data_IF_429988599410
#
_entry.id   IF_429988599410
#
_cell.length_a   1.000
_cell.length_b   1.000
_cell.length_c   1.000
_cell.angle_alpha   90.00
_cell.angle_beta   90.00
_cell.angle_gamma   90.00
#
_symmetry.space_group_name_H-M   'P 1'
#
loop_
_entity.id
_entity.type
_entity.pdbx_description
1 polymer ?
#
# COMPACT_ATOMS: atom_id res chain seq x y z
N UNK A 1 11.47 -38.48 23.08
CA UNK A 1 10.22 -38.89 21.74
C UNK A 1 9.91 -38.09 21.22
N UNK A 2 8.77 -37.80 20.12
CA UNK A 2 8.69 -37.42 18.87
C UNK A 2 7.27 -37.89 18.44
N UNK A 3 6.21 -37.18 19.10
CA UNK A 3 4.75 -37.64 18.97
C UNK A 3 4.61 -39.14 19.69
N UNK A 4 5.30 -39.12 20.87
CA UNK A 4 5.29 -40.21 21.60
C UNK A 4 5.85 -41.72 21.47
N UNK A 5 6.45 -41.18 20.26
CA UNK A 5 7.46 -42.17 19.85
C UNK A 5 8.97 -42.05 20.27
N UNK A 6 10.04 -43.18 20.88
CA UNK A 6 11.03 -43.34 21.39
C UNK A 6 12.12 -42.82 20.12
N UNK A 7 12.65 -41.91 19.69
CA UNK A 7 13.68 -41.76 18.33
C UNK A 7 15.09 -41.24 18.85
N UNK A 8 16.44 -42.03 18.04
CA UNK A 8 17.10 -41.22 18.44
C UNK A 8 17.68 -40.56 17.67
N UNK A 9 17.33 -40.31 15.92
CA UNK A 9 17.69 -38.94 15.47
C UNK A 9 16.23 -38.68 14.48
N UNK A 10 15.69 -37.75 14.09
CA UNK A 10 14.71 -37.48 13.21
C UNK A 10 14.55 -36.02 12.90
N UNK A 11 14.12 -35.47 11.88
CA UNK A 11 13.89 -34.45 11.28
C UNK A 11 12.64 -33.52 11.88
N UNK A 12 12.45 -32.87 12.91
CA UNK A 12 11.29 -31.91 13.34
C UNK A 12 10.95 -31.25 12.18
N UNK A 13 9.74 -31.09 12.54
CA UNK A 13 8.18 -30.14 11.89
C UNK A 13 7.88 -29.44 12.52
N UNK A 14 7.04 -28.22 12.15
CA UNK A 14 6.99 -27.17 12.93
C UNK A 14 5.78 -27.76 14.02
N UNK A 15 5.24 -28.89 13.59
CA UNK A 15 3.56 -29.10 14.40
C UNK A 15 3.68 -30.43 15.02
N UNK A 16 5.49 -30.78 15.45
CA UNK A 16 5.95 -31.86 15.96
C UNK A 16 5.57 -31.96 17.68
N UNK A 17 5.58 -32.70 18.50
CA UNK A 17 5.30 -32.44 19.82
C UNK A 17 6.70 -33.24 20.53
N UNK A 18 7.87 -32.50 20.92
CA UNK A 18 9.06 -33.42 21.12
C UNK A 18 8.87 -33.18 22.87
N UNK A 19 9.04 -34.40 23.06
CA UNK A 19 9.33 -34.42 24.73
C UNK A 19 10.95 -35.26 25.40
N UNK A 20 11.53 -34.31 26.16
CA UNK A 20 13.20 -34.38 26.19
C UNK A 20 12.52 -34.77 28.30
N UNK A 21 12.34 -36.49 28.58
CA UNK A 21 11.83 -36.80 29.82
C UNK A 21 10.59 -36.47 29.75
N UNK A 22 10.55 -35.27 30.88
CA UNK A 22 9.46 -35.09 31.57
C UNK A 22 9.19 -33.42 31.39
N UNK A 23 10.30 -33.03 30.47
CA UNK A 23 9.68 -31.16 29.48
C UNK A 23 9.18 -31.44 28.49
N UNK A 24 8.29 -31.37 27.72
CA UNK A 24 7.59 -30.71 26.71
C UNK A 24 8.17 -29.60 25.80
N UNK A 25 8.93 -29.80 24.83
CA UNK A 25 9.47 -28.06 24.36
C UNK A 25 8.59 -27.74 23.38
N UNK A 26 8.49 -26.76 23.10
CA UNK A 26 7.38 -25.88 22.38
C UNK A 26 8.27 -25.89 20.91
N UNK A 27 8.48 -26.96 20.44
CA UNK A 27 8.29 -26.83 18.97
C UNK A 27 8.79 -25.78 18.07
N UNK A 28 7.55 -25.58 18.15
CA UNK A 28 7.01 -23.93 17.12
C UNK A 28 7.52 -22.86 17.56
N UNK A 29 8.17 -22.52 18.91
CA UNK A 29 9.46 -21.38 19.72
C UNK A 29 10.50 -21.60 18.81
N UNK A 30 10.59 -22.66 19.11
CA UNK A 30 12.31 -23.06 18.58
C UNK A 30 12.70 -23.18 17.86
N UNK A 31 11.65 -23.31 16.57
CA UNK A 31 11.80 -22.97 14.78
C UNK A 31 11.43 -21.09 14.69
N UNK A 32 10.76 -20.50 15.33
CA UNK A 32 10.70 -19.38 15.47
C UNK A 32 12.47 -18.72 15.84
N UNK A 33 12.58 -19.37 16.80
CA UNK A 33 13.88 -18.86 17.34
C UNK A 33 15.27 -19.51 16.26
N UNK A 34 15.09 -19.85 15.83
CA UNK A 34 15.93 -20.06 15.33
C UNK A 34 16.20 -19.50 13.35
N UNK A 35 14.92 -19.38 13.28
CA UNK A 35 14.61 -18.61 12.06
C UNK A 35 15.05 -17.05 12.32
N UNK A 36 14.69 -16.90 13.28
CA UNK A 36 15.21 -15.52 14.20
C UNK A 36 16.52 -15.06 13.89
N UNK A 37 17.39 -16.30 14.22
CA UNK A 37 18.92 -15.88 14.17
C UNK A 37 19.64 -16.26 12.97
N UNK A 38 18.74 -16.80 12.23
CA UNK A 38 19.47 -17.11 10.23
C UNK A 38 18.95 -15.31 10.01
N UNK A 39 17.84 -14.83 10.02
CA UNK A 39 17.86 -13.44 9.58
C UNK A 39 18.65 -12.63 10.28
N UNK A 40 19.40 -13.13 11.57
CA UNK A 40 20.15 -12.25 12.58
C UNK A 40 21.76 -11.91 11.47
N UNK A 41 21.62 -12.85 10.98
CA UNK A 41 23.13 -13.25 10.50
C UNK A 41 22.96 -13.11 8.98
N UNK A 42 21.78 -13.05 8.40
CA UNK A 42 21.76 -12.96 7.30
C UNK A 42 21.91 -11.28 6.95
N UNK A 43 23.13 -11.26 5.55
CA UNK A 43 23.18 -9.57 5.56
C UNK A 43 22.88 -9.13 3.98
N UNK A 44 22.47 -10.45 3.26
CA UNK A 44 21.95 -10.34 1.87
C UNK A 44 20.33 -10.74 1.62
N UNK A 45 20.22 -9.43 1.20
CA UNK A 45 18.26 -8.97 1.34
C UNK A 45 17.87 -8.56 -0.15
N UNK A 46 18.86 -9.08 -0.99
CA UNK A 46 18.45 -8.72 -2.48
C UNK A 46 16.97 -8.88 -2.99
N UNK A 47 16.80 -10.26 -3.04
CA UNK A 47 15.58 -11.11 -3.73
C UNK A 47 14.66 -10.47 -2.64
N UNK A 48 14.72 -9.93 -0.79
CA UNK A 48 13.25 -9.70 -0.62
C UNK A 48 13.38 -7.91 -0.46
N UNK A 49 14.19 -7.51 -1.21
CA UNK A 49 14.12 -6.11 -1.47
C UNK A 49 13.35 -6.16 -2.65
N UNK A 50 13.73 -6.81 -4.08
CA UNK A 50 12.79 -6.36 -5.25
C UNK A 50 11.52 -7.21 -5.04
N UNK A 51 10.86 -7.52 -3.89
CA UNK A 51 9.48 -7.98 -3.83
C UNK A 51 8.96 -7.02 -3.05
N UNK A 52 9.67 -6.14 -1.54
CA UNK A 52 9.78 -4.92 -1.26
C UNK A 52 8.99 -3.67 -2.07
N UNK A 53 10.08 -3.95 -3.44
CA UNK A 53 9.76 -2.44 -4.07
C UNK A 53 8.50 -3.10 -5.10
N UNK A 54 8.56 -4.03 -5.73
CA UNK A 54 7.35 -4.25 -6.53
C UNK A 54 5.80 -3.78 -5.54
N UNK A 55 6.18 -4.50 -4.53
CA UNK A 55 5.01 -3.81 -3.48
C UNK A 55 4.83 -2.39 -3.06
N UNK A 56 6.05 -1.79 -3.21
CA UNK A 56 5.94 -0.08 -2.86
C UNK A 56 5.13 0.55 -4.40
N UNK A 57 5.87 0.10 -5.59
CA UNK A 57 5.45 0.06 -6.28
C UNK A 57 3.39 -0.06 -7.06
N UNK A 58 2.90 -1.06 -6.48
CA UNK A 58 1.95 -1.43 -6.33
C UNK A 58 0.73 -0.57 -5.20
N UNK A 59 1.56 -0.14 -3.64
CA UNK A 59 1.27 0.82 -2.99
C UNK A 59 0.97 2.17 -3.43
N UNK A 60 2.01 2.41 -4.04
CA UNK A 60 2.20 4.13 -4.99
C UNK A 60 0.53 4.12 -6.46
N UNK A 61 0.77 2.92 -6.78
CA UNK A 61 -0.36 2.93 -7.74
C UNK A 61 -1.96 3.44 -7.08
N UNK A 62 -2.22 2.17 -6.08
CA UNK A 62 -3.20 2.01 -4.80
C UNK A 62 -3.56 3.70 -4.73
N UNK A 63 -2.28 4.67 -4.06
CA UNK A 63 -2.16 5.79 -3.43
C UNK A 63 -2.55 6.48 -4.38
N UNK A 64 -2.14 6.91 -5.66
CA UNK A 64 -2.44 7.88 -6.42
C UNK A 64 -4.24 7.35 -7.16
N UNK A 65 -4.70 6.06 -7.34
CA UNK A 65 -6.03 5.83 -7.59
C UNK A 65 -7.04 6.66 -6.46
N UNK A 66 -6.85 6.68 -5.04
CA UNK A 66 -7.08 7.00 -4.30
C UNK A 66 -7.19 8.40 -4.15
N UNK A 67 -6.12 9.00 -4.27
CA UNK A 67 -5.73 10.47 -4.04
C UNK A 67 -6.46 11.25 -5.03
N UNK A 68 -6.26 10.53 -6.59
CA UNK A 68 -6.65 11.53 -7.69
C UNK A 68 -7.94 11.30 -7.57
N UNK A 69 -9.05 12.76 -7.77
CA UNK A 69 -9.93 12.59 -8.07
C UNK A 69 -10.80 12.48 -9.14
N UNK A 70 -11.69 12.09 -9.66
CA UNK A 70 -12.57 11.50 -10.94
C UNK A 70 -12.64 12.96 -11.83
N UNK A 71 -12.11 12.76 -12.86
CA UNK A 71 -11.93 14.11 -13.84
C UNK A 71 -13.54 14.41 -14.02
N UNK A 72 -14.35 13.21 -14.62
CA UNK A 72 -15.71 13.72 -15.55
C UNK A 72 -16.87 14.56 -14.93
N UNK A 73 -16.77 14.58 -13.40
CA UNK A 73 -17.55 16.04 -12.98
C UNK A 73 -16.75 17.45 -13.24
N UNK A 74 -15.79 17.46 -13.35
CA UNK A 74 -15.12 18.49 -14.29
C UNK A 74 -15.82 19.10 -15.58
N UNK A 75 -14.97 18.02 -16.43
CA UNK A 75 -15.83 17.70 -18.16
C UNK A 75 -16.92 17.86 -18.04
N UNK A 76 -17.88 17.42 -17.21
CA UNK A 76 -19.44 17.54 -16.87
C UNK A 76 -20.15 19.37 -17.12
N UNK A 77 -19.00 19.74 -15.93
CA UNK A 77 -19.07 21.27 -16.01
C UNK A 77 -19.39 22.31 -16.63
N UNK A 78 -17.92 21.91 -17.44
CA UNK A 78 -16.77 22.14 -18.61
C UNK A 78 -18.42 22.69 -19.63
N UNK A 79 -18.40 21.10 -19.97
CA UNK A 79 -19.58 20.46 -21.18
C UNK A 79 -20.99 21.70 -20.96
N UNK A 80 -21.31 21.85 -19.93
CA UNK A 80 -23.02 22.16 -19.59
C UNK A 80 -22.85 24.13 -19.38
N UNK A 81 -21.39 24.51 -18.96
CA UNK A 81 -20.81 25.73 -19.77
C UNK A 81 -20.97 26.47 -20.26
N UNK A 82 -20.44 25.45 -21.51
CA UNK A 82 -20.18 25.76 -22.67
C UNK A 82 -21.28 26.04 -23.39
N UNK A 83 -22.25 25.08 -23.43
CA UNK A 83 -23.71 24.92 -23.88
C UNK A 83 -24.79 26.01 -23.25
N UNK A 84 -24.72 26.48 -21.90
CA UNK A 84 -24.98 27.68 -21.58
C UNK A 84 -24.77 28.97 -22.47
N UNK A 85 -23.44 28.92 -22.38
CA UNK A 85 -23.29 30.43 -22.96
C UNK A 85 -23.79 30.45 -24.69
N UNK A 86 -23.44 28.85 -25.66
CA UNK A 86 -24.08 29.09 -26.67
C UNK A 86 -26.01 29.27 -26.87
N UNK A 87 -26.34 28.55 -25.65
CA UNK A 87 -27.84 28.85 -25.47
C UNK A 87 -28.17 30.65 -25.43
N UNK A 88 -26.89 31.14 -24.44
CA UNK A 88 -27.38 32.50 -24.32
C UNK A 88 -27.29 33.30 -25.62
N UNK A 89 -26.04 33.55 -26.41
CA UNK A 89 -25.65 33.71 -27.25
C UNK A 89 -27.41 33.88 -28.41
N UNK A 90 -27.59 32.70 -28.83
CA UNK A 90 -29.10 32.38 -29.22
C UNK A 90 -30.44 32.94 -28.55
N UNK A 91 -30.56 33.83 -27.51
CA UNK A 91 -31.60 34.38 -27.08
C UNK A 91 -32.35 34.22 -27.78
N UNK A 92 -32.71 35.07 -28.96
CA UNK A 92 -33.77 35.93 -29.62
C UNK A 92 -34.60 34.68 -29.88
N UNK A 93 -34.07 33.54 -30.26
CA UNK A 93 -34.50 31.73 -30.13
C UNK A 93 -35.50 31.36 -29.12
N UNK A 94 -35.06 31.45 -27.72
CA UNK A 94 -35.40 30.43 -27.08
C UNK A 94 -36.00 31.04 -25.69
N UNK A 95 -36.94 30.90 -25.18
CA UNK A 95 -37.39 31.51 -24.45
C UNK A 95 -36.66 31.63 -22.75
N UNK A 96 -36.69 32.61 -21.67
CA UNK A 96 -36.17 33.16 -20.83
C UNK A 96 -36.60 31.80 -20.06
N UNK A 97 -37.40 31.44 -19.95
CA UNK A 97 -37.89 30.24 -18.38
C UNK A 97 -36.95 29.66 -19.00
N UNK A 98 -36.26 28.66 -20.05
CA UNK A 98 -35.42 27.47 -20.43
C UNK A 98 -34.08 27.51 -20.03
N UNK A 99 -33.87 29.27 -19.91
CA UNK A 99 -32.18 29.40 -19.21
C UNK A 99 -32.45 29.70 -17.64
N UNK A 100 -33.33 30.00 -17.52
CA UNK A 100 -33.35 29.92 -16.07
C UNK A 100 -33.62 28.43 -15.15
N UNK A 101 -33.68 27.60 -16.12
CA UNK A 101 -34.08 26.04 -15.85
C UNK A 101 -32.45 25.95 -16.16
N UNK A 102 -31.76 25.96 -17.23
CA UNK A 102 -30.56 25.93 -18.10
C UNK A 102 -29.15 26.26 -16.16
N UNK A 103 -29.17 27.63 -15.97
CA UNK A 103 -28.93 27.80 -15.03
C UNK A 103 -28.86 26.77 -13.89
N UNK A 104 -30.03 26.73 -13.37
CA UNK A 104 -30.19 26.09 -11.76
C UNK A 104 -29.80 24.36 -12.14
N UNK A 105 -29.78 23.74 -13.27
CA UNK A 105 -29.16 22.21 -13.64
C UNK A 105 -27.33 22.62 -13.18
N UNK A 106 -27.07 23.73 -13.71
CA UNK A 106 -25.59 23.65 -13.62
C UNK A 106 -25.15 24.08 -12.65
N UNK A 107 -26.06 25.13 -11.28
CA UNK A 107 -25.70 25.06 -10.02
C UNK A 107 -25.62 23.82 -9.38
N UNK A 108 -26.74 23.08 -9.66
CA UNK A 108 -26.83 21.54 -9.07
C UNK A 108 -25.35 20.78 -9.60
N UNK A 109 -25.10 20.86 -10.46
CA UNK A 109 -23.35 19.86 -10.81
C UNK A 109 -22.81 20.37 -10.08
N UNK A 110 -22.52 21.60 -9.55
CA UNK A 110 -21.69 21.92 -8.56
C UNK A 110 -21.50 21.18 -7.51
N UNK A 111 -22.71 20.80 -6.80
CA UNK A 111 -22.84 20.53 -5.39
C UNK A 111 -23.31 18.70 -5.54
N UNK A 112 -23.35 18.12 -6.56
CA UNK A 112 -23.33 16.99 -6.69
C UNK A 112 -22.00 16.10 -6.39
N UNK A 113 -20.66 16.98 -7.05
CA UNK A 113 -20.24 15.46 -6.94
C UNK A 113 -19.17 15.88 -5.38
N UNK A 114 -19.35 16.57 -4.55
CA UNK A 114 -19.21 16.40 -3.23
C UNK A 114 -19.92 15.99 -2.30
N UNK A 115 -21.21 15.57 -3.13
CA UNK A 115 -22.21 14.43 -2.18
C UNK A 115 -21.53 12.96 -2.50
N UNK A 116 -21.48 13.04 -4.14
CA UNK A 116 -21.03 11.59 -4.56
C UNK A 116 -19.55 11.02 -4.13
N UNK A 117 -18.25 12.07 -3.88
CA UNK A 117 -17.26 12.23 -4.31
C UNK A 117 -16.45 11.62 -2.59
N UNK A 118 -17.53 11.54 -1.56
CA UNK A 118 -16.96 11.12 -0.36
C UNK A 118 -16.62 12.33 0.37
N UNK A 119 -16.79 12.74 1.56
CA UNK A 119 -15.66 13.37 2.47
C UNK A 119 -14.18 13.63 1.99
N UNK A 120 -13.70 14.62 2.17
CA UNK A 120 -12.19 14.05 2.72
C UNK A 120 -11.88 13.64 3.16
N UNK A 121 -12.48 13.32 4.34
CA UNK A 121 -12.52 12.39 5.70
C UNK A 121 -12.39 11.20 5.26
N UNK A 122 -13.37 10.24 4.27
CA UNK A 122 -13.79 9.36 3.95
C UNK A 122 -11.84 9.05 2.76
N UNK A 123 -11.36 9.82 2.38
CA UNK A 123 -10.59 9.56 1.09
C UNK A 123 -8.71 9.52 2.45
N UNK A 124 -9.19 10.23 3.55
CA UNK A 124 -8.01 10.08 4.21
C UNK A 124 -8.02 8.67 5.28
N UNK A 125 -9.31 8.70 5.72
CA UNK A 125 -9.29 7.08 6.41
C UNK A 125 -9.10 5.73 5.37
N UNK A 126 -9.22 6.09 3.84
CA UNK A 126 -8.65 4.91 3.01
C UNK A 126 -7.21 5.41 2.33
N UNK A 127 -6.84 6.14 2.91
CA UNK A 127 -5.21 6.09 2.60
C UNK A 127 -4.32 5.77 3.65
N UNK A 128 -5.03 6.43 5.11
CA UNK A 128 -4.51 5.79 6.24
C UNK A 128 -4.67 4.07 6.35
N UNK A 129 -5.78 3.26 6.03
CA UNK A 129 -5.64 1.87 6.09
C UNK A 129 -4.92 1.09 4.90
N UNK A 130 -4.54 2.24 3.92
CA UNK A 130 -3.80 1.98 3.02
C UNK A 130 -2.67 1.26 3.32
N UNK A 131 -1.86 2.47 4.26
CA UNK A 131 -0.68 2.82 4.63
C UNK A 131 -0.52 1.57 5.60
N UNK A 132 -1.20 1.34 6.67
CA UNK A 132 -1.64 0.45 7.82
C UNK A 132 -0.70 -1.19 6.97
N UNK A 133 -2.12 -1.67 6.00
CA UNK A 133 -1.81 -2.75 4.80
C UNK A 133 0.00 -2.83 4.66
N UNK A 134 0.12 -1.71 4.41
CA UNK A 134 1.68 -1.80 3.91
C UNK A 134 2.74 -1.59 4.22
N UNK A 135 2.90 -1.09 5.72
CA UNK A 135 3.51 -0.77 6.56
C UNK A 135 4.78 -1.93 7.05
N UNK A 136 3.98 -3.08 7.23
CA UNK A 136 4.88 -4.58 7.25
C UNK A 136 5.48 -4.35 6.30
N UNK A 137 4.58 -4.91 5.20
CA UNK A 137 5.09 -5.49 3.39
C UNK A 137 6.70 -4.55 3.38
N UNK A 138 6.82 -2.96 3.66
CA UNK A 138 7.61 -2.18 3.34
C UNK A 138 8.14 -1.64 4.08
N UNK A 139 8.81 -2.57 5.35
CA UNK A 139 9.83 -2.32 6.31
C UNK A 139 10.79 -3.07 6.38
N UNK A 140 11.71 -2.98 7.00
CA UNK A 140 13.44 -3.54 6.62
C UNK A 140 13.07 -5.03 6.97
N UNK A 141 13.45 -5.98 6.60
CA UNK A 141 13.12 -7.35 7.07
C UNK A 141 13.86 -7.76 8.42
N UNK A 142 15.04 -7.31 8.74
CA UNK A 142 16.22 -6.91 9.74
C UNK A 142 15.58 -6.45 10.89
N UNK A 143 15.44 -4.92 10.78
CA UNK A 143 15.23 -4.11 11.79
C UNK A 143 13.85 -2.99 12.03
N UNK A 144 12.93 -3.72 10.84
CA UNK A 144 11.28 -3.17 11.28
C UNK A 144 11.39 -1.82 10.92
N UNK A 145 12.72 -1.59 10.22
CA UNK A 145 12.73 0.30 9.88
C UNK A 145 11.89 0.24 8.84
N UNK A 146 10.57 1.51 9.10
CA UNK A 146 9.56 1.72 8.05
C UNK A 146 10.51 2.20 6.88
N UNK A 147 10.14 2.00 5.62
CA UNK A 147 10.60 2.88 4.41
C UNK A 147 9.43 2.98 3.36
N UNK A 148 8.05 3.36 3.84
CA UNK A 148 7.29 3.46 3.17
C UNK A 148 6.97 5.23 2.73
N UNK A 149 7.87 6.18 3.68
CA UNK A 149 7.75 7.13 2.92
C UNK A 149 9.14 8.04 1.97
N UNK A 150 9.89 6.77 1.69
CA UNK A 150 10.70 7.07 1.25
C UNK A 150 9.60 7.56 -0.74
N UNK A 151 10.61 8.01 -1.41
CA UNK A 151 10.48 8.31 -2.55
C UNK A 151 10.45 6.77 -3.64
N UNK A 152 10.05 7.29 -4.92
CA UNK A 152 10.77 5.74 -5.70
C UNK A 152 12.09 5.94 -6.45
N UNK A 153 12.91 7.07 -6.21
CA UNK A 153 14.14 7.18 -6.71
C UNK A 153 14.83 6.88 -5.16
N UNK A 154 14.45 7.10 -4.64
CA UNK A 154 15.46 6.31 -3.27
C UNK A 154 15.10 5.10 -3.29
N UNK A 155 14.10 4.07 -3.53
CA UNK A 155 13.84 2.98 -3.38
C UNK A 155 14.87 2.16 -4.52
N UNK A 156 15.11 2.85 -5.60
CA UNK A 156 15.75 2.34 -6.80
C UNK A 156 17.14 2.82 -6.67
N UNK A 157 17.48 3.57 -5.76
CA UNK A 157 18.98 3.66 -5.80
C UNK A 157 19.37 3.00 -4.90
N UNK A 158 18.76 2.74 -3.23
CA UNK A 158 19.24 2.22 -2.38
C UNK A 158 19.88 0.92 -2.38
N UNK A 159 21.42 1.36 -1.63
CA UNK A 159 21.76 -0.18 -1.33
C UNK A 159 21.86 -0.77 -0.20
N UNK A 160 21.44 0.14 1.01
CA UNK A 160 21.43 -0.24 2.29
C UNK A 160 20.33 0.27 2.92
N UNK A 161 19.96 -0.56 4.17
CA UNK A 161 19.04 -0.06 5.23
C UNK A 161 19.03 1.35 5.66
N UNK A 162 18.04 2.16 6.04
CA UNK A 162 18.14 3.59 6.18
C UNK A 162 18.35 3.64 7.71
N UNK A 163 18.49 2.71 8.37
CA UNK A 163 18.47 2.63 9.64
C UNK A 163 20.81 2.48 10.12
N UNK A 164 21.00 3.21 10.22
CA UNK A 164 22.75 3.07 10.73
C UNK A 164 23.68 2.05 11.40
N UNK A 165 22.48 1.29 12.04
CA UNK A 165 23.10 0.54 13.09
C UNK A 165 22.36 -1.01 12.62
N UNK A 166 21.39 -0.89 11.04
CA UNK A 166 21.56 -2.22 10.71
C UNK A 166 22.13 -2.60 9.27
N UNK A 167 23.18 -3.62 9.02
CA UNK A 167 23.90 -4.48 8.42
C UNK A 167 23.53 -4.91 6.83
N UNK A 168 22.01 -4.37 6.96
CA UNK A 168 21.59 -4.95 5.53
C UNK A 168 21.72 -4.38 4.27
N UNK A 169 22.41 -5.77 3.59
CA UNK A 169 22.64 -5.04 1.91
C UNK A 169 21.40 -5.41 1.01
N UNK A 170 20.49 -4.46 0.46
CA UNK A 170 19.63 -4.59 -0.55
C UNK A 170 19.94 -4.99 -1.72
N UNK A 171 21.51 -4.40 -2.59
CA UNK A 171 21.82 -4.28 -3.38
C UNK A 171 23.78 -4.70 -3.37
N UNK A 172 24.09 -5.43 -4.19
CA UNK A 172 25.32 -5.94 -4.51
C UNK A 172 25.79 -5.53 -5.47
N UNK A 173 26.36 -4.75 -5.48
CA UNK A 173 27.41 -4.07 -6.40
C UNK A 173 28.33 -5.21 -7.29
N UNK A 174 28.84 -6.26 -6.82
CA UNK A 174 29.64 -7.30 -7.40
C UNK A 174 28.84 -8.38 -7.98
N UNK A 175 27.26 -8.25 -8.25
CA UNK A 175 26.34 -9.27 -8.72
C UNK A 175 26.08 -8.83 -10.37
N UNK A 176 26.69 -7.35 -10.89
CA UNK A 176 25.50 -7.34 -12.39
C UNK A 176 26.89 -7.21 -13.27
#
# INVERSE_FOLDING_TARGET
YINDKPVKEAILKAHDKLELGVFEVPVDELFKTINSLELQDKKDFCQEYNDMLANFKNYRKKKIAISTPPKWPIILRVTLTILLITAWLMTDTIPRQYLFILTLLIGLTAVLPSLFMGSATLRNERLDDLKNEYESMLSCPKCKTSMINNSLSNWETRERCPNEKCDVIFKNKNKA
#
